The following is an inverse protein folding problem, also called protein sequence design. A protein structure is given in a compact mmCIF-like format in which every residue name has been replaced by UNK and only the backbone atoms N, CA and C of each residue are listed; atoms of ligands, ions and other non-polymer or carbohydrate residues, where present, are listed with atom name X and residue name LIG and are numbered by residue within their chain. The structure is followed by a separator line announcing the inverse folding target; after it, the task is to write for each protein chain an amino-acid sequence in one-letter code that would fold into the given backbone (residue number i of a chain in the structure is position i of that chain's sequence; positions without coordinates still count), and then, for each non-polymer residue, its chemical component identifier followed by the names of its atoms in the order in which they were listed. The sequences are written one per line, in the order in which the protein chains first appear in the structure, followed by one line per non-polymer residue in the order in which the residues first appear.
data_IF_620114962575
#
_entry.id   IF_620114962575
#
_cell.length_a   1.000
_cell.length_b   1.000
_cell.length_c   1.000
_cell.angle_alpha   90.00
_cell.angle_beta   90.00
_cell.angle_gamma   90.00
#
_symmetry.space_group_name_H-M   'P 1'
#
loop_
_entity.id
_entity.type
_entity.pdbx_description
1 polymer ?
#
# COMPACT_ATOMS: atom_id res chain seq x y z
N UNK A 1 1.15 22.94 16.70
CA UNK A 1 0.59 22.01 16.08
C UNK A 1 0.70 22.39 15.12
N UNK A 2 1.26 21.90 13.81
CA UNK A 2 1.04 22.49 12.07
C UNK A 2 -0.08 22.54 11.74
N UNK A 3 -0.44 23.47 10.71
CA UNK A 3 -1.45 23.48 9.97
C UNK A 3 -2.50 22.35 9.50
N UNK A 4 -1.24 21.32 8.73
CA UNK A 4 -1.31 20.23 7.96
C UNK A 4 -2.14 19.35 8.83
N UNK A 5 -1.65 18.96 10.47
CA UNK A 5 -1.51 18.26 11.26
C UNK A 5 -3.04 18.82 12.05
N UNK A 6 -3.65 19.75 12.08
CA UNK A 6 -4.85 20.67 12.34
C UNK A 6 -6.09 19.86 11.34
N UNK A 7 -5.47 20.51 10.14
CA UNK A 7 -6.23 19.86 8.75
C UNK A 7 -6.64 18.27 8.95
N UNK A 8 -5.72 17.50 9.06
CA UNK A 8 -5.54 16.16 9.06
C UNK A 8 -7.01 15.54 10.65
N UNK A 9 -6.71 16.26 11.70
CA UNK A 9 -7.79 16.26 12.37
C UNK A 9 -9.01 16.70 12.36
N UNK A 10 -9.21 17.91 11.64
CA UNK A 10 -10.50 17.96 11.36
C UNK A 10 -11.24 16.79 10.15
N UNK A 11 -10.00 16.54 8.81
CA UNK A 11 -10.85 15.71 8.36
C UNK A 11 -11.39 14.26 8.72
N UNK A 12 -10.75 14.07 9.71
CA UNK A 12 -10.95 12.82 10.59
C UNK A 12 -12.51 12.72 12.00
N UNK A 13 -12.58 13.69 11.86
CA UNK A 13 -13.96 14.24 12.94
C UNK A 13 -14.62 14.24 11.89
N UNK A 14 -14.92 14.39 10.68
CA UNK A 14 -15.95 14.35 9.55
C UNK A 14 -17.10 13.17 10.18
N UNK A 15 -18.22 13.14 10.25
CA UNK A 15 -18.79 12.08 10.65
C UNK A 15 -19.08 10.72 9.64
N UNK A 16 -18.93 11.10 8.20
CA UNK A 16 -18.37 9.46 7.39
C UNK A 16 -17.22 8.82 7.74
N UNK A 17 -16.46 10.40 7.86
CA UNK A 17 -15.00 9.50 8.14
C UNK A 17 -14.46 9.06 8.82
N UNK A 18 -15.00 9.39 10.30
CA UNK A 18 -15.16 8.38 11.77
C UNK A 18 -15.60 7.46 11.79
N UNK A 19 -16.58 7.15 11.06
CA UNK A 19 -17.83 6.10 11.37
C UNK A 19 -16.71 4.81 10.39
N UNK A 20 -16.34 5.26 9.25
CA UNK A 20 -15.34 4.25 8.29
C UNK A 20 -13.95 4.17 9.29
N UNK A 21 -13.71 4.75 9.64
CA UNK A 21 -12.07 4.54 10.40
C UNK A 21 -12.63 3.61 11.63
N UNK A 22 -13.63 4.17 12.30
CA UNK A 22 -14.53 2.91 13.39
C UNK A 22 -14.29 1.83 13.22
N UNK A 23 -15.15 1.44 12.17
CA UNK A 23 -15.58 0.04 11.36
C UNK A 23 -14.20 -0.27 10.66
N UNK A 24 -12.84 0.16 10.07
CA UNK A 24 -11.80 0.10 10.06
C UNK A 24 -11.40 -0.64 10.98
N UNK A 25 -10.70 -0.60 12.27
CA UNK A 25 -10.27 -0.35 13.25
C UNK A 25 -11.10 -1.49 14.09
N UNK A 26 -12.43 -1.84 14.34
CA UNK A 26 -13.00 -2.99 14.75
C UNK A 26 -12.49 -4.04 14.13
N UNK A 27 -12.76 -3.65 12.82
CA UNK A 27 -12.32 -5.33 11.78
C UNK A 27 -11.01 -5.87 11.93
N UNK A 28 -9.62 -4.81 12.15
CA UNK A 28 -8.52 -5.19 12.76
C UNK A 28 -8.56 -5.64 13.96
N UNK A 29 -9.32 -5.25 14.70
CA UNK A 29 -9.48 -6.07 16.31
C UNK A 29 -9.96 -7.18 16.45
N UNK A 30 -10.62 -7.42 15.61
CA UNK A 30 -11.43 -9.10 15.26
C UNK A 30 -10.59 -9.74 14.85
N UNK A 31 -9.80 -9.22 13.91
CA UNK A 31 -8.57 -10.46 13.36
C UNK A 31 -7.49 -10.45 14.22
N UNK A 32 -7.02 -9.71 14.79
CA UNK A 32 -5.92 -9.79 15.72
C UNK A 32 -6.33 -11.04 16.70
N UNK A 33 -7.55 -10.90 17.22
CA UNK A 33 -7.96 -12.02 18.31
C UNK A 33 -8.14 -13.41 17.60
N UNK A 34 -8.05 -13.50 16.51
CA UNK A 34 -8.37 -15.10 15.18
C UNK A 34 -7.18 -15.77 16.07
N UNK A 35 -7.55 -17.25 16.06
CA UNK A 35 -6.61 -18.46 16.86
C UNK A 35 -5.44 -18.83 16.18
N UNK A 36 -5.43 -18.68 14.74
CA UNK A 36 -4.64 -19.08 14.02
C UNK A 36 -3.32 -17.88 14.39
N UNK A 37 -3.48 -16.63 14.66
CA UNK A 37 -1.90 -15.70 14.85
C UNK A 37 -1.48 -16.04 16.40
N UNK A 38 -1.94 -16.77 16.97
CA UNK A 38 -1.43 -16.94 18.10
C UNK A 38 -0.43 -18.05 18.35
N UNK A 39 -0.28 -19.03 16.95
CA UNK A 39 0.82 -19.65 17.02
C UNK A 39 1.41 -19.60 15.58
N UNK A 40 0.65 -19.29 14.19
CA UNK A 40 1.34 -18.99 13.06
C UNK A 40 0.74 -17.91 12.27
N UNK A 41 1.35 -16.59 12.88
CA UNK A 41 1.35 -15.48 12.69
C UNK A 41 2.54 -15.32 11.36
N UNK A 42 3.80 -15.99 11.64
CA UNK A 42 4.26 -15.81 10.47
C UNK A 42 4.08 -16.43 9.16
N UNK A 43 3.25 -17.34 9.27
CA UNK A 43 3.01 -18.00 8.10
C UNK A 43 1.14 -17.44 7.68
N UNK A 44 0.64 -16.67 8.55
CA UNK A 44 -0.55 -15.81 8.25
C UNK A 44 -0.13 -14.48 7.36
N UNK A 45 1.29 -13.91 7.48
CA UNK A 45 2.03 -12.86 7.01
C UNK A 45 2.63 -13.08 5.57
N UNK A 46 3.25 -13.82 5.56
CA UNK A 46 3.39 -14.59 4.40
C UNK A 46 2.39 -14.86 3.54
N UNK A 47 1.44 -15.41 3.73
CA UNK A 47 0.26 -15.67 2.66
C UNK A 47 -0.30 -14.52 2.58
N UNK A 48 -0.57 -13.36 3.71
CA UNK A 48 -0.80 -12.24 3.70
C UNK A 48 0.19 -11.32 2.45
N UNK A 49 1.10 -11.59 2.51
CA UNK A 49 2.36 -11.50 1.28
C UNK A 49 1.77 -11.42 -0.06
N UNK A 50 1.91 -12.56 -0.20
CA UNK A 50 1.54 -13.83 -1.10
C UNK A 50 -0.41 -13.09 -2.26
N UNK A 51 -0.90 -13.02 -1.28
CA UNK A 51 -1.83 -12.34 -1.60
C UNK A 51 -2.07 -10.74 -1.82
N UNK A 52 -1.19 -9.90 -1.20
CA UNK A 52 -1.00 -8.61 -1.66
C UNK A 52 -0.34 -8.44 -2.89
N UNK A 53 0.63 -8.82 -2.92
CA UNK A 53 1.87 -9.19 -4.69
C UNK A 53 0.78 -9.33 -5.53
N UNK A 54 -0.29 -10.44 -5.73
CA UNK A 54 -1.43 -10.50 -6.68
C UNK A 54 -1.87 -9.43 -6.86
N UNK A 55 -3.06 -8.88 -5.58
CA UNK A 55 -3.67 -8.12 -5.90
C UNK A 55 -3.13 -6.90 -6.69
N UNK A 56 -1.91 -6.70 -6.04
CA UNK A 56 -1.00 -5.64 -7.15
C UNK A 56 -0.61 -5.60 -8.14
N UNK A 57 -0.06 -6.69 -8.52
CA UNK A 57 0.14 -7.09 -10.11
C UNK A 57 -1.12 -7.05 -10.72
N UNK A 58 -2.06 -7.64 -10.30
CA UNK A 58 -3.11 -7.69 -10.92
C UNK A 58 -4.00 -6.18 -11.43
N UNK A 59 -3.69 -4.93 -10.18
CA UNK A 59 -3.97 -3.36 -10.28
C UNK A 59 -3.06 -3.09 -11.91
N UNK A 60 -2.05 -3.34 -11.90
CA UNK A 60 -0.89 -3.36 -12.83
C UNK A 60 -1.28 -3.99 -14.20
N UNK A 61 -2.22 -4.73 -14.00
CA UNK A 61 -2.35 -5.51 -15.78
C UNK A 61 -2.15 -6.74 -15.62
N UNK A 62 -0.99 -7.36 -14.83
CA UNK A 62 -0.67 -8.84 -14.14
C UNK A 62 -1.46 -9.64 -13.88
N UNK A 63 -2.62 -10.51 -13.98
CA UNK A 63 -3.49 -11.49 -13.87
C UNK A 63 -2.87 -12.81 -13.17
N UNK A 64 -2.27 -13.29 -12.24
CA UNK A 64 -2.10 -14.49 -12.30
C UNK A 64 -2.96 -15.36 -11.14
N UNK A 65 -3.35 -16.62 -11.35
CA UNK A 65 -3.74 -17.76 -10.09
C UNK A 65 -3.11 -17.74 -9.02
N UNK A 66 -3.68 -17.71 -7.73
CA UNK A 66 -2.59 -17.74 -6.65
C UNK A 66 -1.70 -18.33 -5.83
N UNK A 67 -2.38 -19.95 -6.67
CA UNK A 67 -1.13 -20.50 -6.98
C UNK A 67 -0.08 -20.35 -7.01
N UNK A 68 -0.16 -20.04 -8.41
CA UNK A 68 1.08 -19.48 -9.60
C UNK A 68 2.35 -18.38 -8.51
N UNK A 69 1.54 -17.31 -7.81
CA UNK A 69 2.07 -16.17 -7.22
C UNK A 69 2.71 -16.88 -5.93
N UNK A 70 2.31 -17.86 -5.28
CA UNK A 70 2.94 -18.74 -4.34
C UNK A 70 4.10 -19.22 -4.44
N UNK A 71 3.92 -20.25 -5.60
CA UNK A 71 5.23 -20.53 -6.29
C UNK A 71 5.96 -19.69 -6.69
N UNK A 72 5.83 -18.41 -7.22
CA UNK A 72 7.15 -17.99 -7.51
C UNK A 72 7.49 -17.46 -5.86
N UNK A 73 6.88 -16.78 -5.12
CA UNK A 73 7.30 -16.30 -3.67
C UNK A 73 8.31 -17.67 -3.59
N UNK A 74 7.19 -18.23 -3.13
CA UNK A 74 8.25 -19.90 -1.98
C UNK A 74 9.11 -20.76 -2.86
N UNK A 75 8.55 -21.30 -3.82
CA UNK A 75 8.93 -22.44 -4.53
C UNK A 75 10.78 -21.47 -5.49
N UNK A 76 10.55 -20.37 -5.82
CA UNK A 76 11.58 -19.69 -7.06
C UNK A 76 10.73 -19.77 -8.40
N UNK A 77 9.69 -19.85 -8.82
CA UNK A 77 9.57 -20.45 -10.07
C UNK A 77 9.86 -19.40 -10.99
N UNK A 78 10.39 -19.49 -12.03
CA UNK A 78 10.34 -18.36 -12.62
C UNK A 78 9.46 -17.81 -13.14
N UNK A 79 9.18 -16.19 -13.87
CA UNK A 79 7.92 -15.91 -14.46
C UNK A 79 8.17 -15.94 -15.77
N UNK A 80 7.10 -15.66 -16.42
CA UNK A 80 7.57 -15.63 -17.75
C UNK A 80 7.95 -14.33 -18.31
N UNK A 81 8.89 -14.06 -19.22
CA UNK A 81 9.76 -13.68 -19.57
C UNK A 81 8.99 -12.69 -20.40
N UNK A 82 8.23 -11.50 -20.33
CA UNK A 82 7.44 -10.90 -20.63
C UNK A 82 7.30 -9.72 -19.85
N UNK A 83 6.30 -8.25 -20.24
CA UNK A 83 5.87 -7.64 -19.47
C UNK A 83 5.39 -7.58 -18.39
N UNK A 84 4.07 -9.30 -18.17
CA UNK A 84 3.26 -9.29 -17.51
C UNK A 84 4.34 -10.15 -16.25
N UNK A 85 5.26 -11.08 -16.58
CA UNK A 85 6.09 -11.69 -15.61
C UNK A 85 7.10 -10.35 -15.23
N UNK A 86 7.23 -9.50 -15.74
CA UNK A 86 8.44 -8.04 -14.83
C UNK A 86 7.41 -7.58 -13.99
N UNK A 87 6.14 -7.34 -14.56
CA UNK A 87 5.44 -6.86 -13.22
C UNK A 87 4.61 -7.59 -12.28
N UNK A 88 4.64 -8.58 -12.51
CA UNK A 88 4.43 -9.74 -11.17
C UNK A 88 5.44 -9.73 -10.58
N UNK A 89 7.06 -9.48 -10.86
CA UNK A 89 8.36 -9.46 -9.94
C UNK A 89 8.69 -8.01 -9.51
N UNK A 90 7.63 -7.16 -10.30
CA UNK A 90 8.09 -5.82 -9.57
C UNK A 90 7.02 -5.93 -8.26
N UNK A 91 6.01 -6.47 -8.23
CA UNK A 91 4.75 -6.60 -7.36
C UNK A 91 5.38 -7.71 -6.19
N UNK A 92 6.06 -8.58 -6.15
CA UNK A 92 6.31 -9.43 -5.62
C UNK A 92 7.90 -8.56 -4.52
N UNK A 93 8.39 -8.04 -5.29
CA UNK A 93 9.51 -7.23 -4.69
C UNK A 93 9.14 -6.23 -4.24
N UNK A 94 8.08 -5.45 -4.43
CA UNK A 94 7.81 -4.22 -3.06
C UNK A 94 6.80 -4.82 -2.40
N UNK A 95 5.80 -6.21 -2.61
CA UNK A 95 5.66 -6.58 -0.99
C UNK A 95 6.68 -7.23 -0.20
N UNK A 96 7.70 -7.50 -0.70
CA UNK A 96 8.64 -8.12 0.18
C UNK A 96 8.96 -6.82 1.48
N UNK A 97 8.87 -6.16 0.38
CA UNK A 97 9.92 -4.45 1.03
C UNK A 97 8.70 -4.15 1.57
N UNK A 98 7.50 -4.31 1.59
CA UNK A 98 6.50 -3.49 2.53
C UNK A 98 6.29 -4.18 3.76
N UNK A 99 6.70 -5.77 3.46
CA UNK A 99 6.40 -6.62 4.50
C UNK A 99 7.57 -6.21 5.63
N UNK A 100 9.05 -6.60 5.00
CA UNK A 100 10.37 -6.38 5.69
C UNK A 100 9.94 -4.67 7.02
N UNK A 101 9.90 -3.62 6.20
CA UNK A 101 9.58 -2.51 7.14
C UNK A 101 8.01 -2.23 7.84
N UNK A 102 7.09 -3.04 7.30
CA UNK A 102 5.95 -3.09 8.00
C UNK A 102 6.52 -3.73 9.58
N UNK A 103 7.40 -4.79 10.27
CA UNK A 103 7.68 -5.26 10.97
C UNK A 103 8.82 -4.43 11.93
N UNK A 104 9.29 -3.05 11.55
CA UNK A 104 9.98 -2.31 11.92
C UNK A 104 9.12 -1.15 12.65
N UNK A 105 9.07 -0.90 14.28
CA UNK A 105 8.27 0.22 14.55
C UNK A 105 8.89 1.60 13.54
N UNK A 106 7.93 2.62 13.56
CA UNK A 106 8.34 4.21 13.22
C UNK A 106 9.11 3.89 12.52
N UNK A 107 8.64 3.12 11.28
CA UNK A 107 9.70 2.44 9.61
C UNK A 107 9.85 3.89 9.12
N UNK A 108 8.30 4.53 8.84
CA UNK A 108 8.69 5.65 8.06
C UNK A 108 8.59 6.79 8.76
N UNK A 109 8.97 7.16 9.81
CA UNK A 109 9.12 8.50 11.00
C UNK A 109 10.59 8.97 10.41
N UNK A 110 10.73 9.57 9.76
CA UNK A 110 12.22 10.30 9.38
C UNK A 110 12.82 9.52 8.45
N UNK A 111 12.01 8.31 7.69
CA UNK A 111 12.67 7.27 6.76
C UNK A 111 12.03 7.30 5.25
N UNK A 112 10.82 8.31 5.12
CA UNK A 112 10.37 8.24 4.01
C UNK A 112 11.28 8.10 2.47
N UNK A 113 12.02 9.20 2.39
CA UNK A 113 12.84 9.50 1.08
C UNK A 113 13.70 7.84 0.85
N UNK A 114 14.04 7.35 2.20
CA UNK A 114 15.39 5.86 2.00
C UNK A 114 14.27 4.74 1.70
N UNK A 115 12.82 4.95 1.80
CA UNK A 115 12.07 3.87 1.49
C UNK A 115 11.46 3.85 0.30
N UNK A 116 10.97 5.24 -0.23
CA UNK A 116 10.76 5.46 -1.43
C UNK A 116 11.68 5.18 -2.72
N UNK A 117 13.04 4.92 -1.89
CA UNK A 117 14.23 4.88 -2.80
C UNK A 117 14.41 3.00 -2.82
N UNK A 118 14.47 2.80 -1.88
CA UNK A 118 14.26 1.44 -1.73
C UNK A 118 12.91 0.70 -3.19
N UNK A 119 11.31 1.20 -2.54
CA UNK A 119 10.28 0.72 -3.32
C UNK A 119 10.57 0.99 -4.66
N UNK A 120 10.96 2.55 -5.07
CA UNK A 120 11.53 2.38 -6.40
C UNK A 120 12.53 1.48 -7.18
N UNK A 121 13.72 1.06 -6.72
CA UNK A 121 14.26 0.17 -7.42
C UNK A 121 13.15 -0.93 -7.24
N UNK A 122 12.60 -1.74 -6.31
CA UNK A 122 11.65 -2.70 -6.07
C UNK A 122 11.07 -2.55 -7.56
N UNK A 123 10.43 -1.32 -7.75
CA UNK A 123 9.35 -1.42 -8.94
C UNK A 123 9.74 -1.12 -10.31
N UNK A 124 10.08 -0.75 -10.13
CA UNK A 124 11.22 0.10 -11.78
C UNK A 124 12.16 -0.72 -11.93
N UNK A 125 12.43 -2.03 -11.58
CA UNK A 125 13.98 -2.73 -12.10
C UNK A 125 13.17 -3.64 -12.83
N UNK A 126 14.10 -3.61 -14.70
CA UNK A 126 13.69 -4.12 -15.83
C UNK A 126 12.39 -3.29 -16.24
N UNK A 127 11.79 -2.31 -15.99
CA UNK A 127 10.93 -1.71 -16.45
C UNK A 127 11.47 -0.29 -17.18
N UNK A 128 12.61 0.49 -16.53
CA UNK A 128 13.06 1.67 -16.95
C UNK A 128 14.74 1.81 -16.46
N UNK A 129 15.58 2.50 -17.19
CA UNK A 129 16.89 2.94 -16.92
C UNK A 129 17.34 2.20 -15.23
N UNK A 130 18.37 2.12 -15.14
CA UNK A 130 19.24 2.18 -14.22
C UNK A 130 18.89 3.71 -13.59
N UNK A 131 19.12 4.91 -14.72
CA UNK A 131 19.39 5.89 -13.75
C UNK A 131 18.09 6.34 -13.72
N UNK A 132 17.39 6.19 -13.30
CA UNK A 132 15.75 6.41 -13.30
C UNK A 132 15.47 6.20 -11.48
N UNK A 133 15.98 4.80 -11.31
CA UNK A 133 15.87 4.30 -10.24
C UNK A 133 15.88 4.80 -8.73
N UNK A 134 15.33 4.45 -8.10
CA UNK A 134 15.77 5.23 -6.69
C UNK A 134 16.24 6.45 -6.77
N UNK A 135 15.55 7.36 -7.52
CA UNK A 135 15.19 8.76 -6.84
C UNK A 135 14.08 9.05 -7.55
N UNK A 136 13.77 10.01 -7.16
CA UNK A 136 12.28 11.01 -7.90
C UNK A 136 12.95 11.29 -9.02
N UNK A 137 11.76 11.56 -9.45
CA UNK A 137 11.79 11.83 -11.11
C UNK A 137 12.31 13.65 -11.37
N UNK A 138 13.13 13.61 -12.55
CA UNK A 138 13.72 14.56 -12.55
C UNK A 138 12.35 15.88 -13.93
N UNK A 139 13.10 16.91 -13.60
CA UNK A 139 11.89 17.71 -14.59
C UNK A 139 12.08 17.13 -15.87
N UNK A 140 10.94 16.81 -17.01
CA UNK A 140 10.84 16.55 -18.12
C UNK A 140 10.86 14.95 -18.04
N UNK A 141 10.53 14.37 -17.42
CA UNK A 141 10.78 12.74 -16.95
C UNK A 141 8.89 12.88 -16.46
N UNK A 142 8.38 12.21 -17.20
CA UNK A 142 6.95 12.27 -17.22
C UNK A 142 6.54 11.36 -16.56
N UNK A 143 5.57 10.36 -15.54
CA UNK A 143 5.09 9.60 -15.21
C UNK A 143 4.24 8.47 -16.26
N UNK A 144 4.85 7.22 -16.53
CA UNK A 144 4.18 6.63 -17.60
C UNK A 144 2.99 5.55 -17.22
N UNK A 145 2.58 5.73 -16.09
CA UNK A 145 1.75 4.71 -14.86
C UNK A 145 0.36 5.98 -14.49
N UNK A 146 -0.79 5.17 -14.02
CA UNK A 146 -1.41 5.83 -13.43
C UNK A 146 -2.22 6.38 -14.58
N UNK A 147 -2.72 6.40 -15.49
CA UNK A 147 -3.39 6.85 -16.95
C UNK A 147 -4.69 7.29 -16.32
N UNK A 148 -4.95 8.69 -16.69
CA UNK A 148 -6.61 9.22 -16.63
C UNK A 148 -6.57 10.43 -15.37
N UNK A 149 -5.34 10.32 -14.73
CA UNK A 149 -5.01 11.55 -13.67
C UNK A 149 -4.33 12.58 -14.23
N UNK A 150 -5.09 14.11 -13.72
CA UNK A 150 -4.24 15.14 -13.96
C UNK A 150 -3.26 15.55 -13.89
N UNK A 151 -1.96 15.68 -14.56
CA UNK A 151 -0.48 16.07 -15.05
C UNK A 151 -0.16 15.90 -13.52
N UNK A 152 1.31 15.66 -13.20
CA UNK A 152 1.88 15.04 -12.16
C UNK A 152 2.66 16.70 -11.92
N UNK A 153 2.71 17.25 -10.28
CA UNK A 153 3.21 18.18 -10.51
C UNK A 153 4.50 18.33 -10.88
N UNK A 154 5.52 19.76 -10.36
CA UNK A 154 6.89 20.00 -10.79
C UNK A 154 8.19 19.17 -9.94
N UNK A 155 8.99 19.01 -9.92
CA UNK A 155 10.04 18.73 -9.48
C UNK A 155 10.11 19.39 -7.36
N UNK A 156 9.71 20.95 -8.19
CA UNK A 156 10.03 21.48 -6.74
C UNK A 156 8.90 21.50 -5.77
N UNK A 157 7.46 21.38 -6.35
CA UNK A 157 6.44 20.98 -5.43
C UNK A 157 5.91 19.78 -5.26
N UNK A 158 6.54 18.51 -5.69
CA UNK A 158 7.19 17.21 -5.41
C UNK A 158 8.08 17.08 -4.55
N UNK A 159 8.89 17.71 -4.18
CA UNK A 159 9.83 17.93 -3.27
C UNK A 159 9.24 18.23 -2.04
N UNK A 160 8.39 19.72 -2.27
CA UNK A 160 7.67 20.06 -1.03
C UNK A 160 6.78 19.37 -0.43
N UNK A 161 6.08 18.41 -0.90
CA UNK A 161 4.44 17.83 -0.58
C UNK A 161 5.53 16.31 -0.05
N UNK A 162 6.36 16.29 -0.68
CA UNK A 162 7.07 14.87 0.24
C UNK A 162 7.38 15.52 1.67
N UNK A 163 8.26 16.60 1.95
CA UNK A 163 8.35 17.23 3.09
C UNK A 163 7.70 17.46 3.79
N UNK A 164 5.88 17.69 3.62
CA UNK A 164 5.27 18.23 4.25
C UNK A 164 4.59 16.48 4.62
N UNK A 165 4.83 15.27 3.52
CA UNK A 165 4.37 13.80 3.96
C UNK A 165 5.07 13.39 5.44
N UNK A 166 6.70 13.47 5.38
CA UNK A 166 7.71 13.31 6.55
C UNK A 166 6.86 14.34 7.92
N UNK A 167 6.53 15.39 7.62
CA UNK A 167 6.53 15.99 8.63
C UNK A 167 4.82 15.43 9.38
N UNK A 168 3.97 15.01 8.62
CA UNK A 168 3.28 14.31 8.79
C UNK A 168 3.64 12.35 9.84
N UNK A 169 4.03 12.12 8.83
CA UNK A 169 4.46 10.93 9.70
C UNK A 169 5.37 10.91 11.02
N UNK A 170 6.04 12.09 11.06
CA UNK A 170 6.88 12.63 12.48
C UNK A 170 6.00 12.75 13.55
N UNK A 171 4.69 13.13 13.23
CA UNK A 171 3.28 13.50 14.43
C UNK A 171 2.60 12.21 14.73
N UNK A 172 2.83 11.37 16.25
CA UNK A 172 2.40 10.20 16.41
C UNK A 172 0.90 10.01 17.21
N UNK A 173 0.75 11.01 17.16
CA UNK A 173 -0.42 11.52 17.84
C UNK A 173 -1.60 11.87 16.91
N UNK A 174 -1.21 11.45 15.43
CA UNK A 174 -2.53 11.94 14.19
C UNK A 174 -3.00 11.13 13.81
N UNK A 175 -4.34 10.58 13.37
CA UNK A 175 -5.35 9.62 13.13
C UNK A 175 -4.29 8.33 12.28
N UNK A 176 -3.58 7.49 12.53
CA UNK A 176 -3.07 6.33 11.53
C UNK A 176 -3.38 6.35 10.75
N UNK A 177 -4.88 6.01 10.32
CA UNK A 177 -5.18 5.43 9.18
C UNK A 177 -5.44 6.59 8.03
N UNK A 178 -5.94 7.82 8.57
CA UNK A 178 -6.43 8.96 8.10
C UNK A 178 -4.84 8.92 7.33
N UNK A 179 -3.65 9.50 8.30
CA UNK A 179 -2.31 9.40 8.14
C UNK A 179 -1.98 8.46 6.37
N UNK A 180 -1.89 7.07 6.41
CA UNK A 180 -2.21 6.14 5.67
C UNK A 180 -2.90 6.58 4.71
N UNK A 181 -4.13 7.25 4.80
CA UNK A 181 -4.47 7.03 3.35
C UNK A 181 -4.67 8.22 2.87
N UNK A 182 -4.00 9.35 3.30
CA UNK A 182 -3.31 11.03 2.97
C UNK A 182 -1.98 10.33 2.12
N UNK A 183 -1.22 9.77 2.66
CA UNK A 183 0.22 9.12 2.17
C UNK A 183 -0.03 8.76 1.04
N UNK A 184 -0.80 7.71 0.76
CA UNK A 184 -1.25 6.83 -0.13
C UNK A 184 -1.94 7.74 -1.85
N UNK A 185 -2.72 8.27 -1.01
CA UNK A 185 -3.04 9.57 -1.90
C UNK A 185 -2.48 10.39 -2.88
N UNK A 186 -1.28 11.06 -1.80
CA UNK A 186 -0.61 11.99 -1.98
C UNK A 186 0.80 10.93 -3.24
N UNK A 187 1.06 9.97 -2.80
CA UNK A 187 1.76 9.18 -3.82
C UNK A 187 1.27 8.84 -5.17
N UNK A 188 -0.14 8.39 -5.04
CA UNK A 188 -0.66 8.66 -6.95
C UNK A 188 -0.90 9.98 -7.05
N UNK A 189 -1.10 10.88 -6.41
CA UNK A 189 -1.27 12.26 -6.99
C UNK A 189 0.33 12.46 -7.53
N UNK A 190 1.46 12.62 -6.60
CA UNK A 190 2.26 13.44 -6.76
C UNK A 190 3.51 12.65 -7.93
N UNK A 191 3.00 11.08 -7.89
CA UNK A 191 3.60 10.12 -8.85
C UNK A 191 4.99 10.19 -8.94
N UNK A 192 5.94 10.64 -7.86
CA UNK A 192 7.90 10.42 -7.78
C UNK A 192 8.09 9.63 -8.51
N UNK A 193 7.98 8.79 -9.80
CA UNK A 193 8.63 7.83 -10.24
C UNK A 193 8.20 8.11 -11.31
N UNK A 194 9.22 7.80 -12.59
CA UNK A 194 8.75 7.30 -14.01
C UNK A 194 7.55 6.16 -14.18
N UNK A 195 7.87 5.20 -12.88
CA UNK A 195 6.75 4.06 -13.29
C UNK A 195 7.13 3.13 -11.48
N UNK A 196 6.02 2.40 -11.45
CA UNK A 196 5.60 2.15 -10.20
C UNK A 196 4.91 2.57 -8.89
N UNK A 197 4.73 3.71 -9.41
CA UNK A 197 3.70 4.77 -8.22
C UNK A 197 2.15 4.12 -7.92
N UNK A 198 1.95 3.33 -8.27
CA UNK A 198 0.27 2.22 -7.87
C UNK A 198 1.02 1.07 -6.72
N UNK A 199 2.10 0.81 -7.19
CA UNK A 199 2.47 -0.41 -5.93
C UNK A 199 3.43 0.42 -4.92
N UNK A 200 4.11 1.37 -5.23
CA UNK A 200 4.91 2.30 -4.31
C UNK A 200 3.75 2.73 -2.93
N UNK A 201 2.22 3.22 -3.60
CA UNK A 201 1.28 4.11 -3.06
C UNK A 201 0.68 3.00 -2.26
N UNK A 202 0.28 1.71 -2.59
CA UNK A 202 0.06 0.10 -1.68
C UNK A 202 0.92 0.49 -0.44
N UNK A 203 1.96 -0.17 -1.05
CA UNK A 203 3.30 -0.70 0.18
C UNK A 203 3.59 0.00 1.34
N UNK A 204 3.44 1.67 1.15
CA UNK A 204 3.38 2.77 1.82
C UNK A 204 2.65 2.80 2.07
N UNK A 205 0.83 2.65 2.09
CA UNK A 205 -0.45 2.39 3.05
C UNK A 205 -0.40 1.55 3.73
N UNK A 206 0.30 0.16 3.38
CA UNK A 206 0.06 -0.78 4.26
C UNK A 206 1.47 -0.77 5.20
N UNK A 207 2.52 -0.71 4.95
CA UNK A 207 3.80 -0.10 6.18
C UNK A 207 2.67 1.08 7.17
N UNK A 208 2.59 1.83 6.72
CA UNK A 208 1.77 2.65 7.49
C UNK A 208 0.50 2.19 8.84
N UNK A 209 -0.03 1.42 7.88
CA UNK A 209 -1.27 0.95 8.77
C UNK A 209 -0.70 0.14 9.76
N UNK A 210 0.50 -1.15 9.60
CA UNK A 210 0.86 -2.21 10.98
C UNK A 210 1.70 -1.20 11.71
N UNK A 211 3.02 -0.25 10.97
CA UNK A 211 3.63 0.82 11.87
C UNK A 211 2.57 1.83 12.91
N UNK A 212 1.84 2.03 12.69
CA UNK A 212 0.68 2.75 13.50
C UNK A 212 -0.60 2.65 14.07
N UNK A 213 -0.35 0.98 14.31
CA UNK A 213 -1.06 0.24 14.98
C UNK A 213 -2.38 0.11 14.38
N UNK A 214 -2.88 -0.22 13.27
CA UNK A 214 -4.36 0.32 12.82
C UNK A 214 -4.14 -1.30 12.70
N UNK A 215 -3.51 -1.71 11.44
CA UNK A 215 -3.27 -2.98 11.30
C UNK A 215 -2.18 -3.81 12.05
N UNK A 216 -2.11 -3.97 13.84
CA UNK A 216 -0.80 -4.55 14.29
C UNK A 216 -0.77 -5.96 14.14
N UNK A 217 -1.11 -6.38 13.40
CA UNK A 217 -1.28 -8.10 12.91
C UNK A 217 -0.31 -7.84 11.44
N UNK A 218 -0.32 -7.01 10.78
CA UNK A 218 0.23 -7.39 9.44
C UNK A 218 -0.08 -8.20 8.06
N UNK A 219 -1.44 -8.49 8.61
CA UNK A 219 -2.48 -9.66 8.07
C UNK A 219 -3.06 -9.41 7.06
N UNK A 220 -3.86 -8.09 7.07
CA UNK A 220 -4.73 -8.03 6.50
C UNK A 220 -4.20 -7.15 4.99
N UNK A 221 -5.10 -7.81 3.92
CA UNK A 221 -5.06 -7.42 2.58
C UNK A 221 -6.01 -6.45 1.85
N UNK A 222 -5.44 -4.75 1.98
CA UNK A 222 -6.26 -3.63 1.34
C UNK A 222 -6.20 -4.37 -0.06
N UNK A 223 -5.19 -4.77 -0.52
CA UNK A 223 -4.84 -4.59 -1.93
C UNK A 223 -6.05 -4.99 -2.30
N UNK A 224 -6.42 -6.43 -2.33
CA UNK A 224 -7.57 -7.41 -2.55
C UNK A 224 -8.93 -6.37 -2.38
N UNK A 225 -9.12 -5.68 -1.63
CA UNK A 225 -10.50 -4.95 -1.39
C UNK A 225 -10.38 -3.79 -2.76
N UNK A 226 -9.47 -3.08 -3.17
CA UNK A 226 -8.56 -1.97 -4.10
C UNK A 226 -8.86 -2.98 -5.52
N UNK A 227 -8.39 -3.95 -5.70
CA UNK A 227 -8.78 -5.12 -6.83
C UNK A 227 -9.99 -5.37 -7.00
N UNK A 228 -10.58 -5.51 -5.69
CA UNK A 228 -12.47 -6.15 -5.94
C UNK A 228 -13.53 -5.32 -6.47
N UNK A 229 -12.56 -3.50 -6.43
CA UNK A 229 -13.24 -1.94 -6.89
C UNK A 229 -12.31 -1.78 -7.98
N UNK A 230 -11.53 -1.72 -8.75
CA UNK A 230 -10.31 -0.92 -9.44
C UNK A 230 -11.53 0.01 -10.24
N UNK A 231 -12.96 0.12 -10.53
CA UNK A 231 -13.27 1.43 -11.20
C UNK A 231 -13.31 2.89 -9.99
N UNK A 232 -13.74 1.84 -8.62
CA UNK A 232 -14.61 3.08 -7.31
C UNK A 232 -12.83 3.64 -7.31
N UNK A 233 -11.72 2.42 -6.87
CA UNK A 233 -10.61 2.85 -6.32
C UNK A 233 -9.68 4.12 -7.93
N UNK A 234 -9.96 3.67 -8.93
CA UNK A 234 -9.02 4.75 -10.01
C UNK A 234 -9.88 6.23 -9.46
N UNK A 235 -11.43 5.81 -9.58
CA UNK A 235 -12.45 7.39 -9.65
C UNK A 235 -12.05 7.84 -7.93
N UNK A 236 -11.67 7.42 -6.85
CA UNK A 236 -11.36 8.10 -5.70
C UNK A 236 -10.08 8.49 -5.64
N UNK A 237 -8.80 7.96 -6.39
CA UNK A 237 -7.22 7.98 -6.60
C UNK A 237 -7.80 9.78 -7.04
N UNK A 238 -8.51 9.77 -8.77
CA UNK A 238 -8.88 10.74 -9.27
C UNK A 238 -9.31 11.94 -8.57
N UNK A 239 -9.78 11.80 -7.92
CA UNK A 239 -10.98 12.93 -7.11
C UNK A 239 -10.11 13.34 -5.73
N UNK A 240 -9.15 12.29 -5.34
CA UNK A 240 -8.37 12.71 -4.38
C UNK A 240 -7.32 13.76 -5.55
N UNK A 241 -6.51 13.26 -6.37
CA UNK A 241 -5.88 13.94 -7.39
C UNK A 241 -6.19 15.22 -7.32
N UNK A 242 -7.25 15.22 -7.88
CA UNK A 242 -7.97 17.45 -8.36
C UNK A 242 -8.03 18.00 -6.92
N UNK A 243 -8.21 17.21 -5.92
CA UNK A 243 -8.70 17.79 -4.75
C UNK A 243 -10.18 18.36 -4.57
N UNK A 244 -11.00 17.33 -5.05
CA UNK A 244 -12.73 17.36 -5.16
C UNK A 244 -13.41 16.67 -4.36
N UNK A 245 -11.95 15.99 -4.04
CA UNK A 245 -13.06 14.46 -2.37
C UNK A 245 -11.64 14.00 -2.07
N UNK A 246 -11.55 14.73 -0.98
CA UNK A 246 -10.09 14.56 0.01
C UNK A 246 -10.67 13.18 1.10
N UNK A 247 -12.19 13.94 1.51
CA UNK A 247 -12.86 12.90 2.89
C UNK A 247 -13.45 11.52 1.69
N UNK A 248 -13.81 11.34 0.84
CA UNK A 248 -14.35 10.33 0.32
C UNK A 248 -13.39 8.89 -0.28
N UNK A 249 -12.09 9.41 -0.58
CA UNK A 249 -10.98 8.86 -0.61
C UNK A 249 -10.72 8.48 1.05
N UNK A 250 -10.56 8.85 1.93
CA UNK A 250 -10.11 8.37 2.82
C UNK A 250 -10.93 7.75 3.52
N UNK A 251 -12.67 7.70 3.41
CA UNK A 251 -13.63 6.41 3.46
C UNK A 251 -13.45 5.37 2.38
N UNK A 252 -13.00 5.31 1.20
CA UNK A 252 -12.85 4.50 0.36
C UNK A 252 -11.72 3.06 0.70
N UNK A 253 -10.32 4.30 1.77
CA UNK A 253 -9.13 3.82 2.05
C UNK A 253 -9.68 2.88 3.46
N UNK A 254 -10.48 3.24 4.29
CA UNK A 254 -10.94 2.99 5.43
C UNK A 254 -11.83 1.61 5.19
N UNK A 255 -12.77 1.83 4.24
CA UNK A 255 -13.61 0.35 3.96
C UNK A 255 -12.60 -0.87 3.09
N UNK A 256 -11.55 -0.18 2.16
CA UNK A 256 -10.29 -1.52 1.66
C UNK A 256 -9.41 -2.04 2.90
N UNK A 257 -9.24 -1.27 4.11
CA UNK A 257 -9.11 -1.79 5.55
C UNK A 257 -9.78 -2.61 6.15
N UNK A 258 -10.80 -2.60 5.90
CA UNK A 258 -12.46 -3.48 6.75
C UNK A 258 -12.45 -4.34 5.67
N UNK A 259 -12.26 -4.34 4.74
CA UNK A 259 -13.00 -5.33 3.88
C UNK A 259 -11.10 -6.50 4.18
N UNK A 260 -10.33 -5.77 3.84
CA UNK A 260 -8.66 -5.98 4.14
C UNK A 260 -8.78 -7.15 5.37
N UNK A 261 -9.40 -6.72 6.37
CA UNK A 261 -9.13 -7.37 7.49
C UNK A 261 -9.84 -8.52 7.31
N UNK A 262 -11.41 -8.31 6.39
CA UNK A 262 -11.42 -9.71 6.19
C UNK A 262 -11.32 -10.92 5.06
N UNK A 263 -10.40 -10.56 4.53
CA UNK A 263 -9.65 -11.30 3.59
C UNK A 263 -8.11 -11.85 4.77
N UNK A 264 -7.88 -11.11 5.26
CA UNK A 264 -7.16 -11.65 6.50
C UNK A 264 -7.37 -12.73 7.38
N UNK A 265 -8.47 -12.59 7.89
CA UNK A 265 -9.33 -13.81 8.30
C UNK A 265 -9.41 -15.15 7.68
N UNK A 266 -9.77 -14.54 6.35
CA UNK A 266 -9.87 -15.48 5.11
C UNK A 266 -8.24 -16.55 5.04
N UNK A 267 -7.55 -15.97 5.15
CA UNK A 267 -5.83 -16.51 5.30
C UNK A 267 -5.25 -17.12 6.89
N UNK A 268 -5.82 -16.68 8.01
CA UNK A 268 -5.86 -17.48 9.26
C UNK A 268 -6.58 -18.84 8.89
N UNK A 269 -7.66 -18.42 8.48
CA UNK A 269 -8.36 -20.03 7.93
C UNK A 269 -8.11 -20.65 7.54
N UNK A 270 -7.34 -20.17 6.53
CA UNK A 270 -6.38 -21.02 5.17
C UNK A 270 -4.98 -21.66 5.90
N UNK A 271 -4.49 -21.27 6.91
CA UNK A 271 -3.50 -21.43 7.76
C UNK A 271 -4.12 -22.51 8.85
N UNK A 272 -4.54 -22.30 9.15
CA UNK A 272 -5.24 -22.79 10.49
C UNK A 272 -5.29 -24.53 10.07
N UNK A 273 -6.34 -24.62 8.78
CA UNK A 273 -7.11 -25.56 7.97
C UNK A 273 -5.84 -26.67 7.20
N UNK A 274 -3.94 -25.76 7.64
CA UNK A 274 -3.27 -26.60 6.55
C UNK A 274 -3.26 -26.68 5.21
N UNK A 275 -4.32 -25.63 4.65
CA UNK A 275 -4.24 -25.62 2.91
C UNK A 275 -3.42 -24.66 2.55
N UNK A 276 -2.24 -24.45 3.53
CA UNK A 276 -0.99 -23.67 2.51
C UNK A 276 -0.01 -23.69 3.25
N UNK A 277 0.74 -24.51 2.27
CA UNK A 277 1.98 -25.03 2.81
C UNK A 277 3.01 -24.27 3.39
N UNK A 278 3.73 -25.28 4.70
CA UNK A 278 4.56 -24.59 5.67
C UNK A 278 5.63 -24.11 4.93
N UNK A 279 6.41 -24.17 3.97
CA UNK A 279 7.30 -24.04 3.53
C UNK A 279 7.31 -22.98 2.41
N UNK A 280 6.69 -21.43 2.40
CA UNK A 280 6.58 -20.55 1.61
C UNK A 280 7.79 -19.70 2.15
#
# INVERSE_FOLDING_TARGET
MSELGSALRALAALDPVDEAVTRARNACTELRWHNALRKRMPECRVESTVRAARASSALEGARYPIAYVREVIGAGREVPDDMSGTQLSAAVRVAAVAQEYSERPDALRGGLAHILSKLSLAAGAGLVPDEQLGRPRLAGEVPGDLGGLPPAPGPEELADRLGQLDALLADPTLPGLVVAAILQGEIIALRPFVIGNGLIARALFRIQLVSSGVDPTGVGVPEAAFLSDVQGYGQGGAAYTSGSDVPGWIVSCATAVEKGAGEGRTVCQAVQSGKIPQNI
#
